data_IF_878499843030
#
_entry.id   IF_878499843030
#
_cell.length_a   1.000
_cell.length_b   1.000
_cell.length_c   1.000
_cell.angle_alpha   90.00
_cell.angle_beta   90.00
_cell.angle_gamma   90.00
#
_symmetry.space_group_name_H-M   'P 1'
#
loop_
_entity.id
_entity.type
_entity.pdbx_description
1 polymer ?
#
# COMPACT_ATOMS: atom_id res chain seq x y z
N UNK A 1 31.50 -23.50 10.28
CA UNK A 1 31.49 -24.91 8.76
C UNK A 1 30.22 -23.97 8.33
N UNK A 2 28.78 -23.37 8.44
CA UNK A 2 28.12 -22.73 7.56
C UNK A 2 29.12 -21.66 6.95
N UNK A 3 29.48 -20.89 7.75
CA UNK A 3 30.78 -20.24 6.76
C UNK A 3 31.40 -20.22 5.77
N UNK A 4 32.21 -21.78 5.80
CA UNK A 4 33.38 -21.80 4.98
C UNK A 4 32.13 -22.60 3.19
N UNK A 5 30.75 -23.03 3.59
CA UNK A 5 30.02 -23.41 2.39
C UNK A 5 28.95 -22.10 1.89
N UNK A 6 29.22 -21.22 2.40
CA UNK A 6 28.73 -19.94 2.08
C UNK A 6 29.69 -19.08 1.22
N UNK A 7 30.97 -19.46 1.57
CA UNK A 7 31.83 -18.91 0.64
C UNK A 7 32.07 -19.10 -0.76
N UNK A 8 31.34 -20.66 -1.14
CA UNK A 8 31.48 -21.01 -2.45
C UNK A 8 30.66 -20.14 -3.21
N UNK A 9 29.57 -19.98 -2.48
CA UNK A 9 28.21 -19.06 -3.41
C UNK A 9 28.92 -17.30 -2.95
N UNK A 10 29.61 -16.59 -2.23
CA UNK A 10 29.95 -15.30 -2.87
C UNK A 10 31.00 -15.16 -3.85
N UNK A 11 30.58 -14.55 -5.06
CA UNK A 11 31.35 -14.46 -6.32
C UNK A 11 32.24 -13.24 -5.96
N UNK A 12 32.34 -12.74 -4.73
CA UNK A 12 32.76 -11.60 -4.28
C UNK A 12 34.45 -11.97 -4.35
N UNK A 13 34.85 -11.98 -5.76
CA UNK A 13 36.20 -11.57 -5.93
C UNK A 13 36.43 -9.85 -5.22
N UNK A 14 37.23 -9.82 -4.11
CA UNK A 14 37.41 -8.99 -3.40
C UNK A 14 38.74 -7.69 -4.25
N UNK A 15 38.97 -8.67 -5.42
CA UNK A 15 40.33 -8.22 -6.42
C UNK A 15 39.34 -7.10 -7.09
N UNK A 16 37.82 -6.56 -7.25
CA UNK A 16 37.38 -5.71 -8.14
C UNK A 16 37.66 -4.33 -7.45
N UNK A 17 38.01 -4.20 -5.95
CA UNK A 17 37.95 -3.15 -5.21
C UNK A 17 39.47 -2.20 -6.36
N UNK A 18 40.36 -2.43 -6.35
CA UNK A 18 41.33 -1.95 -7.60
C UNK A 18 39.92 -1.63 -8.98
N UNK A 19 39.38 -1.78 -9.66
CA UNK A 19 38.51 -1.18 -10.49
C UNK A 19 37.36 0.10 -10.69
N UNK A 20 37.46 0.33 -9.18
CA UNK A 20 36.67 1.62 -8.66
C UNK A 20 37.37 2.78 -8.94
N UNK A 21 36.79 3.06 -10.13
CA UNK A 21 37.43 4.32 -10.73
C UNK A 21 36.15 5.67 -10.29
N UNK A 22 35.54 5.09 -9.45
CA UNK A 22 34.76 6.45 -8.87
C UNK A 22 35.66 7.14 -7.07
N UNK A 23 35.32 8.37 -7.81
CA UNK A 23 35.96 9.38 -6.59
C UNK A 23 34.30 9.06 -5.42
N UNK A 24 34.96 8.07 -4.29
CA UNK A 24 34.11 7.88 -3.24
C UNK A 24 34.04 9.00 -2.69
N UNK A 25 34.21 10.55 -2.81
CA UNK A 25 34.37 11.23 -1.71
C UNK A 25 32.76 11.77 -2.45
N UNK A 26 32.15 12.36 -1.07
CA UNK A 26 30.57 12.97 -0.96
C UNK A 26 31.40 14.76 -1.37
N UNK A 27 31.18 14.72 -2.34
CA UNK A 27 31.18 16.14 -2.90
C UNK A 27 30.10 17.09 -2.38
N UNK A 28 28.94 16.51 -2.02
CA UNK A 28 28.08 17.92 -1.33
C UNK A 28 27.61 17.31 -0.02
N UNK A 29 27.32 19.06 0.89
CA UNK A 29 26.77 18.41 2.33
C UNK A 29 25.67 17.71 2.50
N UNK A 30 25.84 17.17 3.37
CA UNK A 30 24.81 15.91 3.61
C UNK A 30 23.82 16.63 4.23
N UNK A 31 22.84 17.18 4.08
CA UNK A 31 21.66 18.03 4.35
C UNK A 31 20.43 16.84 4.95
N UNK A 32 20.34 17.37 6.53
CA UNK A 32 19.28 16.43 7.38
C UNK A 32 17.93 16.59 7.03
N UNK A 33 17.41 15.53 5.82
CA UNK A 33 15.96 15.48 5.49
C UNK A 33 14.92 14.67 6.64
N UNK A 34 14.41 15.56 6.97
CA UNK A 34 13.48 14.93 8.76
C UNK A 34 12.50 13.70 7.61
N UNK A 35 12.43 12.62 7.87
CA UNK A 35 11.76 11.13 6.96
C UNK A 35 10.48 11.43 7.47
N UNK A 36 9.98 12.05 8.74
CA UNK A 36 8.41 12.05 9.27
C UNK A 36 8.32 13.12 9.41
N UNK A 37 8.45 14.09 8.46
CA UNK A 37 8.21 15.73 8.14
C UNK A 37 6.56 15.18 7.54
N UNK A 38 5.50 15.95 7.50
CA UNK A 38 4.18 15.98 7.22
C UNK A 38 4.05 16.95 6.41
N UNK A 39 4.08 17.96 6.97
CA UNK A 39 3.74 19.21 6.54
C UNK A 39 5.34 20.82 7.18
N UNK A 40 5.47 21.64 6.15
CA UNK A 40 6.06 22.30 6.63
C UNK A 40 5.72 23.12 7.98
N UNK A 41 4.17 23.94 7.81
CA UNK A 41 3.55 24.27 8.88
C UNK A 41 3.05 23.47 9.96
N UNK A 42 3.64 23.83 11.26
CA UNK A 42 3.27 22.88 12.69
C UNK A 42 1.64 22.23 12.65
N UNK A 43 0.90 23.27 12.63
CA UNK A 43 -0.81 23.52 12.52
C UNK A 43 -0.80 22.16 11.91
N UNK A 44 -0.57 22.16 10.14
CA UNK A 44 -1.45 21.67 8.98
C UNK A 44 -0.41 20.04 9.46
N UNK A 45 0.76 19.70 10.03
CA UNK A 45 1.40 18.84 10.37
C UNK A 45 0.56 18.22 11.33
N UNK A 46 0.04 18.94 12.67
CA UNK A 46 -0.90 18.12 13.46
C UNK A 46 -1.78 17.78 13.02
N UNK A 47 -2.71 18.70 12.21
CA UNK A 47 -4.06 17.90 11.41
C UNK A 47 -3.89 16.67 10.83
N UNK A 48 -2.31 16.60 10.11
CA UNK A 48 -2.43 15.44 9.19
C UNK A 48 -1.97 14.47 10.28
N UNK A 49 -1.47 13.97 11.10
CA UNK A 49 -1.28 13.30 12.01
C UNK A 49 -2.65 12.79 12.68
N UNK A 50 -3.25 13.39 12.87
CA UNK A 50 -4.58 13.35 13.48
C UNK A 50 -5.25 12.71 12.73
N UNK A 51 -5.51 13.07 11.69
CA UNK A 51 -6.12 12.57 10.05
C UNK A 51 -5.21 10.84 9.77
N UNK A 52 -3.76 10.88 10.03
CA UNK A 52 -3.16 9.68 9.94
C UNK A 52 -3.71 8.13 10.80
N UNK A 53 -4.07 8.95 12.49
CA UNK A 53 -4.23 8.25 13.50
C UNK A 53 -5.52 7.43 13.15
N UNK A 54 -6.45 8.36 12.38
CA UNK A 54 -7.49 8.31 12.08
C UNK A 54 -8.23 6.73 11.00
N UNK A 55 -6.89 7.36 9.88
CA UNK A 55 -7.20 6.36 9.06
C UNK A 55 -6.43 4.93 9.41
N UNK A 56 -5.14 4.97 10.36
CA UNK A 56 -4.43 3.55 10.67
C UNK A 56 -5.48 2.83 11.35
N UNK A 57 -6.42 3.19 12.33
CA UNK A 57 -7.53 2.65 13.31
C UNK A 57 -8.60 2.43 12.46
N UNK A 58 -8.76 2.69 10.79
CA UNK A 58 -9.88 2.53 10.17
C UNK A 58 -9.37 1.02 9.14
N UNK A 59 -8.39 0.44 9.77
CA UNK A 59 -7.36 -0.17 8.76
C UNK A 59 -7.46 -1.65 9.86
N UNK A 60 -7.54 -2.60 9.49
CA UNK A 60 -7.35 -4.07 9.65
C UNK A 60 -6.46 -3.62 10.83
N UNK A 61 -5.08 -3.36 10.45
CA UNK A 61 -4.20 -3.57 11.84
C UNK A 61 -2.76 -4.85 10.98
N UNK A 62 -3.32 -5.53 10.47
CA UNK A 62 -2.54 -6.65 9.93
C UNK A 62 -0.80 -6.73 9.30
N UNK A 63 -0.86 -5.13 9.25
CA UNK A 63 0.81 -4.98 8.36
C UNK A 63 1.07 -6.06 7.34
N UNK A 64 0.24 -5.88 6.71
CA UNK A 64 0.35 -7.76 5.25
C UNK A 64 1.22 -6.73 4.39
N UNK A 65 1.83 -5.87 4.14
CA UNK A 65 2.38 -5.11 3.02
C UNK A 65 2.02 -5.33 1.91
N UNK A 66 0.54 -5.89 2.09
CA UNK A 66 0.39 -6.49 -0.19
C UNK A 66 0.37 -4.76 -0.73
N UNK A 67 0.73 -3.66 -0.81
CA UNK A 67 0.54 -2.42 -1.88
C UNK A 67 2.13 -2.18 -1.28
N UNK A 68 3.29 -2.59 -1.27
CA UNK A 68 4.62 -1.93 -0.65
C UNK A 68 4.50 -1.46 0.03
N UNK A 69 3.66 -0.58 1.05
CA UNK A 69 3.89 -0.10 2.37
C UNK A 69 4.03 -1.00 3.55
N UNK A 70 4.69 -1.02 4.13
CA UNK A 70 5.23 -2.21 4.99
C UNK A 70 4.21 -2.25 6.32
N UNK A 71 3.40 -0.93 6.60
CA UNK A 71 2.82 -1.53 7.85
C UNK A 71 1.15 -0.53 7.09
N UNK A 72 0.10 -0.59 8.40
CA UNK A 72 -1.16 -0.04 8.15
C UNK A 72 -0.66 1.49 8.45
N UNK A 73 0.52 1.70 9.59
CA UNK A 73 0.56 3.13 9.40
C UNK A 73 1.33 3.62 8.41
N UNK A 74 2.26 2.97 8.01
CA UNK A 74 2.94 3.82 6.91
C UNK A 74 1.91 3.99 5.26
N UNK A 75 1.11 3.13 5.39
CA UNK A 75 -0.30 3.49 4.36
C UNK A 75 -0.81 4.85 4.67
N UNK A 76 -1.49 4.75 6.12
CA UNK A 76 -2.11 5.60 6.78
C UNK A 76 -1.16 7.23 6.49
N UNK A 77 0.26 7.16 6.57
CA UNK A 77 1.36 7.90 6.42
C UNK A 77 1.43 8.58 4.66
N UNK A 78 1.35 7.55 4.01
CA UNK A 78 1.12 8.03 2.45
C UNK A 78 -0.32 8.25 1.98
N UNK A 79 -1.02 8.20 2.26
CA UNK A 79 -2.49 8.70 2.33
C UNK A 79 -2.71 10.17 2.59
N UNK A 80 -2.28 10.64 4.04
CA UNK A 80 -2.39 12.14 4.61
C UNK A 80 -1.16 12.88 3.84
N UNK A 81 -0.28 12.05 2.75
CA UNK A 81 0.78 12.56 2.07
C UNK A 81 0.14 13.03 0.32
N UNK A 82 -1.19 12.58 0.31
CA UNK A 82 -1.25 12.15 -1.29
C UNK A 82 -0.75 11.23 -2.07
N UNK A 83 -0.02 10.49 -1.57
CA UNK A 83 0.82 9.59 -2.27
C UNK A 83 -0.22 8.26 -2.75
N UNK A 84 -0.89 7.92 -1.65
CA UNK A 84 -1.78 6.56 -1.52
C UNK A 84 -3.28 6.92 -1.42
N UNK A 85 -4.13 5.80 -1.38
CA UNK A 85 -5.33 5.80 -1.14
C UNK A 85 -5.92 5.18 -0.11
N UNK A 86 -6.61 5.05 0.83
CA UNK A 86 -6.90 3.52 1.83
C UNK A 86 -7.50 2.78 1.32
N UNK A 87 -8.36 3.17 -0.31
CA UNK A 87 -8.98 1.49 -0.87
C UNK A 87 -7.78 0.98 -1.07
N UNK A 88 -6.59 1.22 -0.94
CA UNK A 88 -5.74 0.46 -1.56
C UNK A 88 -5.02 -0.56 -0.59
N UNK A 89 -5.38 -0.54 0.72
CA UNK A 89 -5.58 -1.70 1.18
C UNK A 89 -6.63 -2.97 0.93
N UNK A 90 -6.50 -3.94 1.00
CA UNK A 90 -7.55 -5.05 0.23
C UNK A 90 -8.39 -5.23 1.04
N UNK A 91 -7.98 -5.20 2.02
CA UNK A 91 -9.18 -5.22 3.13
C UNK A 91 -10.74 -4.34 2.74
N UNK A 92 -9.85 -2.94 2.79
CA UNK A 92 -10.85 -2.08 2.81
C UNK A 92 -11.63 -2.35 1.46
N UNK A 93 -10.75 -2.59 0.31
CA UNK A 93 -10.98 -2.61 -1.13
C UNK A 93 -12.47 -3.72 -1.26
N UNK A 94 -11.80 -4.63 0.02
CA UNK A 94 -13.28 -5.80 -0.16
C UNK A 94 -14.20 -5.50 0.33
N UNK A 95 -14.05 -4.82 1.65
CA UNK A 95 -15.28 -4.39 2.42
C UNK A 95 -16.33 -3.21 1.51
N UNK A 96 -15.70 -2.37 0.28
CA UNK A 96 -16.02 -1.39 -0.02
C UNK A 96 -16.91 -1.96 -1.35
N UNK A 97 -16.65 -3.49 -1.74
CA UNK A 97 -17.02 -3.90 -2.94
C UNK A 97 -17.73 -4.84 -2.52
N UNK A 98 -17.74 -5.32 -1.18
CA UNK A 98 -19.41 -6.27 -0.67
C UNK A 98 -20.28 -5.28 -0.58
N UNK A 99 -19.93 -3.72 0.30
CA UNK A 99 -20.87 -3.03 0.57
C UNK A 99 -21.69 -2.40 -0.65
N UNK A 100 -20.71 -2.19 -1.89
CA UNK A 100 -21.37 -1.73 -2.73
C UNK A 100 -22.26 -3.15 -3.36
N UNK A 101 -22.14 -4.25 -3.68
CA UNK A 101 -22.51 -5.01 -4.07
C UNK A 101 -24.51 -5.36 -3.36
N UNK A 102 -24.25 -5.08 -1.79
CA UNK A 102 -25.25 -5.22 -0.96
C UNK A 102 -26.51 -4.08 -1.54
N UNK A 103 -25.72 -2.60 -1.76
CA UNK A 103 -26.33 -1.89 -2.33
C UNK A 103 -27.41 -2.33 -4.11
N UNK A 104 -26.64 -2.60 -4.79
CA UNK A 104 -27.00 -3.17 -5.89
C UNK A 104 -28.24 -3.91 -5.48
N UNK A 105 -28.36 -5.06 -5.09
CA UNK A 105 -29.12 -5.81 -4.25
C UNK A 105 -30.51 -5.07 -3.71
N UNK A 106 -30.34 -4.32 -3.50
CA UNK A 106 -31.78 -3.69 -2.61
C UNK A 106 -31.91 -2.86 -3.48
N UNK A 107 -31.44 -2.26 -4.43
CA UNK A 107 -32.01 -1.49 -5.80
C UNK A 107 -33.02 -2.31 -6.75
N UNK A 108 -32.68 -3.56 -6.48
CA UNK A 108 -33.09 -4.77 -7.30
C UNK A 108 -34.54 -5.13 -7.26
N UNK A 109 -35.21 -4.94 -5.92
CA UNK A 109 -36.40 -4.18 -5.33
C UNK A 109 -37.30 -3.07 -6.27
N UNK A 110 -36.09 -2.26 -6.30
CA UNK A 110 -36.79 -0.75 -7.19
C UNK A 110 -36.66 -0.79 -8.97
N UNK A 111 -36.40 -1.91 -9.27
CA UNK A 111 -36.32 -2.02 -10.88
C UNK A 111 -37.20 -2.19 -11.22
N UNK A 112 -38.31 -1.42 -12.15
CA UNK A 112 -39.53 -1.71 -13.02
C UNK A 112 -39.47 -3.03 -13.86
N UNK A 113 -40.36 -3.94 -13.49
CA UNK A 113 -40.50 -5.43 -14.30
C UNK A 113 -39.90 -5.33 -15.52
N UNK A 114 -40.43 -3.83 -16.19
CA UNK A 114 -40.39 -3.60 -17.86
C UNK A 114 -38.82 -3.82 -17.88
N UNK A 115 -38.02 -3.28 -17.05
CA UNK A 115 -36.55 -3.07 -17.37
C UNK A 115 -35.56 -4.79 -16.41
N UNK A 116 -36.37 -5.40 -15.94
CA UNK A 116 -35.46 -6.45 -15.24
C UNK A 116 -35.52 -7.18 -16.76
N UNK A 117 -34.21 -7.20 -17.05
CA UNK A 117 -33.68 -8.52 -18.30
C UNK A 117 -34.65 -10.07 -17.81
N UNK A 118 -34.89 -10.56 -19.12
CA UNK A 118 -35.09 -11.93 -18.94
C UNK A 118 -34.01 -12.57 -18.40
N UNK A 119 -34.27 -13.43 -16.77
CA UNK A 119 -33.49 -14.42 -16.74
C UNK A 119 -33.25 -15.70 -18.10
N UNK A 120 -32.34 -15.66 -18.58
CA UNK A 120 -32.00 -16.61 -19.35
C UNK A 120 -31.91 -17.98 -18.46
N UNK A 121 -33.54 -18.29 -18.70
CA UNK A 121 -33.41 -20.25 -17.45
C UNK A 121 -32.18 -21.11 -18.20
N UNK A 122 -31.31 -21.17 -17.41
CA UNK A 122 -30.22 -22.29 -17.24
C UNK A 122 -30.96 -23.86 -17.91
N UNK A 123 -30.77 -23.90 -18.63
CA UNK A 123 -31.38 -25.20 -19.91
C UNK A 123 -30.65 -26.31 -19.14
N UNK A 124 -30.89 -26.55 -17.88
CA UNK A 124 -30.21 -28.15 -17.61
C UNK A 124 -30.09 -28.97 -18.69
N UNK A 125 -28.64 -29.76 -19.46
CA UNK A 125 -29.15 -30.75 -20.13
C UNK A 125 -28.92 -32.29 -19.59
N UNK A 126 -30.30 -32.97 -20.12
CA UNK A 126 -30.17 -34.58 -19.31
C UNK A 126 -28.82 -34.89 -19.98
#
# INVERSE_FOLDING_TARGET
TKLKRLRKYLPVSLNHAEQIDAELNWDAPLEYTPVLKLDEDFSVAMEKMTEMEQIEQSLPGLDCGSRGSPTCRALAEDVVRGLASPDECIFKFRENITALVDGIHKLDGYIPHSLRGEKEDEHDPD
#
